data_IF_315444834847
#
_entry.id   IF_315444834847
#
_cell.length_a   1.000
_cell.length_b   1.000
_cell.length_c   1.000
_cell.angle_alpha   90.00
_cell.angle_beta   90.00
_cell.angle_gamma   90.00
#
_symmetry.space_group_name_H-M   'P 1'
#
loop_
_entity.id
_entity.type
_entity.pdbx_description
1 polymer ?
#
# COMPACT_ATOMS: atom_id res chain seq x y z
N UNK A 1 16.42 45.64 25.03
CA UNK A 1 15.71 44.28 25.56
C UNK A 1 14.55 44.46 24.70
N UNK A 2 13.57 44.84 24.44
CA UNK A 2 12.07 45.16 23.49
C UNK A 2 12.50 44.24 22.11
N UNK A 3 13.55 44.87 21.39
CA UNK A 3 13.81 44.70 20.26
C UNK A 3 14.67 43.13 20.16
N UNK A 4 14.68 42.59 21.23
CA UNK A 4 15.51 40.93 21.19
C UNK A 4 14.87 40.25 21.27
N UNK A 5 13.56 40.17 21.75
CA UNK A 5 12.71 39.72 22.04
C UNK A 5 11.54 39.08 20.70
N UNK A 6 11.23 40.54 20.14
CA UNK A 6 11.03 40.65 18.77
C UNK A 6 11.66 39.56 17.71
N UNK A 7 12.74 39.16 18.22
CA UNK A 7 14.28 38.76 16.85
C UNK A 7 13.74 37.80 17.20
N UNK A 8 13.66 37.16 18.35
CA UNK A 8 13.48 35.46 18.72
C UNK A 8 12.02 34.87 18.39
N UNK A 9 10.99 35.97 18.67
CA UNK A 9 9.92 34.87 18.48
C UNK A 9 9.37 35.23 16.37
N UNK A 10 10.25 35.93 15.80
CA UNK A 10 9.85 35.31 14.11
C UNK A 10 11.03 34.43 13.93
N UNK A 11 11.80 34.42 14.78
CA UNK A 11 12.75 32.55 14.35
C UNK A 11 12.02 32.02 14.93
N UNK A 12 11.78 32.08 15.58
CA UNK A 12 10.32 30.36 16.04
C UNK A 12 9.15 30.42 15.63
N UNK A 13 8.73 31.55 14.84
CA UNK A 13 7.17 31.43 14.05
C UNK A 13 7.77 30.67 12.49
N UNK A 14 9.07 31.11 12.15
CA UNK A 14 9.69 30.57 11.18
C UNK A 14 9.97 29.17 10.92
N UNK A 15 9.71 28.42 12.33
CA UNK A 15 10.01 27.14 12.71
C UNK A 15 8.85 26.21 12.28
N UNK A 16 7.77 27.00 11.87
CA UNK A 16 6.12 26.36 11.43
C UNK A 16 6.76 25.81 10.38
N UNK A 17 6.19 24.15 10.42
CA UNK A 17 6.04 23.31 9.59
C UNK A 17 6.83 22.89 8.34
N UNK A 18 7.69 22.14 9.13
CA UNK A 18 7.88 20.59 8.26
C UNK A 18 6.95 20.09 8.29
N UNK A 19 5.56 19.37 7.19
CA UNK A 19 4.96 18.67 7.21
C UNK A 19 5.61 17.52 7.06
N UNK A 20 6.20 16.62 8.21
CA UNK A 20 6.80 15.65 8.31
C UNK A 20 5.48 14.48 7.37
N UNK A 21 6.12 13.87 6.04
CA UNK A 21 5.04 13.35 5.24
C UNK A 21 4.81 11.70 6.19
N UNK A 22 3.84 11.50 6.58
CA UNK A 22 3.54 10.68 7.24
C UNK A 22 2.97 9.68 6.05
N UNK A 23 4.01 8.82 5.77
CA UNK A 23 3.96 7.72 4.90
C UNK A 23 2.63 6.65 5.55
N UNK A 24 1.73 6.39 4.67
CA UNK A 24 1.03 5.60 4.84
C UNK A 24 1.16 3.85 4.64
N UNK A 25 0.99 3.08 5.46
CA UNK A 25 1.50 1.40 5.76
C UNK A 25 -0.06 0.79 5.83
N UNK A 26 -0.14 -0.05 5.14
CA UNK A 26 -0.96 -1.56 4.74
C UNK A 26 -0.63 -2.74 4.73
N UNK A 27 -1.39 -3.50 5.34
CA UNK A 27 -1.02 -4.99 5.16
C UNK A 27 -2.58 -5.57 4.60
N UNK A 28 -2.11 -7.01 3.87
CA UNK A 28 -2.95 -8.31 3.65
C UNK A 28 -2.75 -8.94 4.09
N UNK A 29 -3.30 -9.52 5.05
CA UNK A 29 -3.04 -11.27 5.33
C UNK A 29 -3.62 -12.28 4.20
N UNK A 30 -2.86 -13.13 3.75
CA UNK A 30 -3.26 -14.00 3.11
C UNK A 30 -3.95 -14.97 3.21
N UNK A 31 -5.17 -15.48 2.96
CA UNK A 31 -5.69 -17.03 3.61
C UNK A 31 -5.68 -17.61 2.31
N UNK A 32 -5.75 -18.91 1.76
CA UNK A 32 -6.07 -19.88 1.00
C UNK A 32 -7.76 -20.12 0.58
N UNK A 33 -7.95 -20.40 -0.22
CA UNK A 33 -9.28 -19.72 -0.73
C UNK A 33 -9.81 -21.62 -1.18
N UNK A 34 -11.23 -21.88 -0.32
CA UNK A 34 -10.87 -23.54 -0.08
C UNK A 34 -10.47 -24.30 0.64
N UNK A 35 -9.75 -25.18 -0.19
CA UNK A 35 -8.83 -26.10 0.36
C UNK A 35 -7.24 -25.75 0.11
N UNK A 36 -7.36 -25.05 -0.76
CA UNK A 36 -5.22 -24.13 -0.98
C UNK A 36 -5.06 -24.01 0.44
N UNK A 37 -3.29 -24.55 0.81
CA UNK A 37 -3.08 -23.85 1.88
C UNK A 37 -2.10 -22.75 1.32
N UNK A 38 -2.42 -22.04 0.62
CA UNK A 38 -1.68 -20.76 0.26
C UNK A 38 -1.78 -19.67 1.73
N UNK A 39 -1.16 -19.18 2.56
CA UNK A 39 -0.75 -18.60 3.45
C UNK A 39 0.06 -17.52 3.28
N UNK A 40 0.03 -16.43 4.21
CA UNK A 40 1.30 -15.03 4.26
C UNK A 40 0.61 -14.00 4.36
N UNK A 41 1.41 -12.93 4.64
CA UNK A 41 1.52 -11.45 4.70
C UNK A 41 1.51 -10.51 3.37
N UNK A 42 1.03 -9.79 3.09
CA UNK A 42 1.92 -8.51 2.18
C UNK A 42 1.43 -7.30 2.77
N UNK A 43 3.00 -6.56 2.59
CA UNK A 43 2.73 -5.16 3.21
C UNK A 43 2.83 -4.45 1.99
N UNK A 44 2.12 -2.80 2.17
CA UNK A 44 2.17 -1.91 1.17
C UNK A 44 2.99 -0.46 2.46
N UNK A 45 3.70 -0.13 1.24
CA UNK A 45 3.94 1.17 2.03
C UNK A 45 4.46 2.40 1.15
N UNK A 46 3.77 3.07 1.13
CA UNK A 46 3.81 5.06 0.51
C UNK A 46 5.57 5.09 0.43
N UNK A 47 6.14 5.67 -0.43
CA UNK A 47 7.36 6.15 -0.60
C UNK A 47 7.69 7.57 -0.55
N UNK A 48 8.36 8.38 -0.60
CA UNK A 48 8.42 9.69 -0.73
C UNK A 48 8.37 10.16 -1.82
N UNK A 49 8.49 9.08 -2.80
CA UNK A 49 8.50 9.74 -4.12
C UNK A 49 6.67 9.47 -4.69
N UNK A 50 5.86 9.01 -4.02
CA UNK A 50 4.33 8.65 -4.06
C UNK A 50 3.90 7.44 -4.78
N UNK A 51 5.24 6.42 -5.12
CA UNK A 51 4.96 5.07 -4.92
C UNK A 51 4.73 4.17 -4.00
N UNK A 52 4.51 3.14 -3.92
CA UNK A 52 3.97 2.03 -3.20
C UNK A 52 5.10 1.28 -3.38
N UNK A 53 5.67 0.59 -2.21
CA UNK A 53 6.63 -0.47 -1.91
C UNK A 53 5.52 -1.65 -1.24
N UNK A 54 5.69 -2.86 -2.57
CA UNK A 54 5.05 -3.81 -1.76
C UNK A 54 6.07 -5.21 -1.20
N UNK A 55 5.72 -5.42 -0.22
CA UNK A 55 7.12 -6.48 0.16
C UNK A 55 5.70 -7.81 0.74
N UNK A 56 6.43 -8.80 1.55
CA UNK A 56 6.05 -9.93 1.98
C UNK A 56 6.03 -11.35 1.15
N UNK A 57 5.93 -11.98 2.20
CA UNK A 57 6.34 -13.67 1.75
C UNK A 57 4.93 -14.32 2.01
N UNK A 58 4.82 -15.42 0.94
CA UNK A 58 3.79 -15.94 0.66
C UNK A 58 3.92 -17.53 0.28
N UNK A 59 3.45 -18.39 1.26
CA UNK A 59 3.63 -19.93 1.32
C UNK A 59 2.81 -20.91 1.12
N UNK A 60 3.11 -22.12 0.29
CA UNK A 60 1.50 -23.11 -0.27
C UNK A 60 1.47 -22.75 -1.57
N UNK A 61 2.08 -22.03 -2.56
CA UNK A 61 2.34 -22.24 -3.80
C UNK A 61 3.18 -23.46 -4.55
N UNK A 62 2.68 -23.77 -5.80
CA UNK A 62 3.22 -24.12 -6.45
C UNK A 62 4.37 -24.00 -6.73
N UNK A 63 5.17 -24.64 -7.68
CA UNK A 63 6.62 -23.93 -8.08
C UNK A 63 6.15 -23.38 -9.50
N UNK A 64 6.88 -21.96 -9.60
CA UNK A 64 6.34 -21.52 -11.15
C UNK A 64 5.99 -19.90 -10.62
N UNK A 65 5.07 -19.19 -11.57
CA UNK A 65 4.62 -17.73 -11.56
C UNK A 65 3.83 -18.04 -11.16
N UNK A 66 2.90 -16.71 -10.60
CA UNK A 66 1.67 -16.98 -9.94
C UNK A 66 1.07 -15.64 -9.82
N UNK A 67 0.10 -15.35 -11.16
CA UNK A 67 -0.94 -14.03 -11.35
C UNK A 67 -1.08 -13.29 -9.68
N UNK A 68 -0.63 -11.96 -9.60
CA UNK A 68 -0.36 -11.21 -8.09
C UNK A 68 -1.49 -10.11 -8.47
N UNK A 69 -2.70 -9.76 -8.30
CA UNK A 69 -3.56 -8.54 -8.62
C UNK A 69 -4.55 -8.19 -7.59
N UNK A 70 -4.05 -6.73 -7.58
CA UNK A 70 -5.31 -6.35 -6.74
C UNK A 70 -7.25 -6.12 -7.43
N UNK A 71 -7.72 -6.91 -6.66
CA UNK A 71 -9.30 -6.92 -6.88
C UNK A 71 -9.90 -5.71 -6.45
N UNK A 72 -11.12 -5.53 -7.10
CA UNK A 72 -11.87 -4.53 -7.02
C UNK A 72 -12.71 -4.41 -5.54
N UNK A 73 -13.11 -5.38 -5.11
CA UNK A 73 -13.99 -5.40 -4.11
C UNK A 73 -12.93 -6.30 -2.86
N UNK A 74 -13.06 -5.94 -1.25
CA UNK A 74 -12.58 -6.55 -0.61
C UNK A 74 -13.33 -7.23 0.58
N UNK A 75 -14.35 -7.80 -0.55
CA UNK A 75 -15.21 -8.84 -0.16
C UNK A 75 -14.81 -10.20 -0.41
N UNK A 76 -15.41 -10.76 1.07
CA UNK A 76 -14.54 -12.23 1.04
C UNK A 76 -15.88 -13.45 1.47
N UNK A 77 -16.90 -12.60 1.49
CA UNK A 77 -18.51 -13.23 2.20
C UNK A 77 -18.04 -14.91 1.02
N UNK A 78 -18.05 -14.88 -0.02
CA UNK A 78 -17.80 -15.88 -1.08
C UNK A 78 -16.12 -16.57 -1.34
N UNK A 79 -15.58 -16.28 -0.12
CA UNK A 79 -14.27 -17.06 -0.39
C UNK A 79 -13.42 -15.58 -1.51
N UNK A 80 -12.38 -16.01 -1.96
CA UNK A 80 -11.71 -14.73 -3.26
C UNK A 80 -12.55 -14.77 -4.34
N UNK A 81 -14.10 -15.66 -4.65
CA UNK A 81 -14.42 -15.16 -5.55
C UNK A 81 -15.54 -13.67 -5.55
N UNK A 82 -15.94 -13.15 -4.19
CA UNK A 82 -16.57 -12.07 -4.36
C UNK A 82 -15.64 -11.20 -4.05
N UNK A 83 -14.51 -11.12 -4.66
CA UNK A 83 -13.36 -10.12 -5.15
C UNK A 83 -13.97 -8.92 -6.02
N UNK A 84 -14.71 -10.04 -7.24
CA UNK A 84 -14.89 -9.53 -8.20
C UNK A 84 -13.78 -9.58 -9.54
N UNK A 85 -13.92 -8.54 -10.56
CA UNK A 85 -12.75 -8.37 -11.29
C UNK A 85 -11.61 -7.33 -11.08
N UNK A 86 -10.02 -7.48 -11.69
CA UNK A 86 -9.19 -6.64 -11.62
C UNK A 86 -9.73 -5.03 -10.93
N UNK A 87 -8.66 -4.39 -10.12
CA UNK A 87 -9.22 -2.96 -9.72
C UNK A 87 -8.98 -2.38 -11.28
N UNK A 88 -10.22 -1.77 -11.64
CA UNK A 88 -9.98 -0.95 -13.01
C UNK A 88 -10.84 0.28 -13.10
N UNK A 89 -10.31 1.33 -12.70
CA UNK A 89 -11.02 2.30 -12.23
C UNK A 89 -11.05 3.21 -13.68
N UNK A 90 -10.24 2.56 -14.53
CA UNK A 90 -10.40 3.60 -16.16
C UNK A 90 -10.79 2.60 -17.06
N UNK A 91 -11.05 1.55 -16.82
CA UNK A 91 -11.87 0.69 -17.84
C UNK A 91 -11.13 0.54 -19.20
N UNK A 92 -9.93 -0.21 -19.09
CA UNK A 92 -8.61 -0.22 -20.00
C UNK A 92 -8.60 -1.80 -20.27
N UNK A 93 -7.85 -2.08 -20.90
CA UNK A 93 -7.08 -3.63 -20.83
C UNK A 93 -6.53 -3.91 -19.87
N UNK A 94 -6.28 -4.97 -19.54
CA UNK A 94 -5.26 -5.57 -18.79
C UNK A 94 -3.78 -5.76 -19.71
N UNK A 95 -2.76 -5.29 -18.58
CA UNK A 95 -1.48 -5.30 -19.26
C UNK A 95 -0.48 -5.95 -17.79
N UNK A 96 0.92 -6.41 -18.14
CA UNK A 96 1.76 -6.71 -17.12
C UNK A 96 2.61 -5.15 -16.49
N UNK A 97 2.57 -5.38 -15.20
CA UNK A 97 3.32 -4.27 -14.32
C UNK A 97 3.68 -2.91 -14.69
N UNK A 98 4.70 -3.54 -16.05
CA UNK A 98 5.50 -2.39 -16.65
C UNK A 98 4.84 -1.96 -17.73
N UNK A 99 3.51 -2.00 -18.20
CA UNK A 99 2.96 -1.90 -19.61
C UNK A 99 2.34 -0.28 -19.38
N UNK A 100 2.24 0.21 -20.39
CA UNK A 100 1.64 1.69 -20.54
C UNK A 100 -0.08 1.64 -20.39
N UNK A 101 -0.54 0.62 -20.81
CA UNK A 101 -1.62 0.02 -20.58
C UNK A 101 -1.94 -0.95 -20.03
N UNK A 102 -2.97 -0.89 -18.33
CA UNK A 102 -2.73 -1.63 -17.36
C UNK A 102 -3.75 -1.34 -16.73
N UNK A 103 -4.51 -2.48 -15.50
CA UNK A 103 -5.31 -1.84 -14.49
C UNK A 103 -4.72 -1.64 -13.61
N UNK A 104 -4.99 -0.64 -12.64
CA UNK A 104 -4.35 -0.36 -11.58
C UNK A 104 -3.81 -1.61 -10.60
N UNK A 105 -4.75 -2.72 -10.29
CA UNK A 105 -4.26 -3.53 -9.95
C UNK A 105 -2.99 -5.03 -10.42
N UNK A 106 -2.63 -4.48 -11.42
CA UNK A 106 -2.21 -5.32 -11.98
C UNK A 106 -0.61 -5.49 -11.98
N UNK A 107 -0.13 -6.31 -10.97
CA UNK A 107 1.10 -6.60 -10.47
C UNK A 107 2.16 -7.11 -10.65
N UNK A 108 1.64 -7.86 -11.67
CA UNK A 108 1.93 -9.14 -12.62
C UNK A 108 2.41 -10.53 -11.81
N UNK A 109 3.39 -10.91 -11.57
CA UNK A 109 3.52 -12.33 -10.98
C UNK A 109 4.43 -12.19 -9.81
N UNK A 110 4.15 -13.15 -8.97
CA UNK A 110 5.08 -13.81 -7.78
C UNK A 110 5.88 -14.91 -8.39
N UNK A 111 7.04 -15.35 -7.97
CA UNK A 111 7.68 -16.64 -8.20
C UNK A 111 7.48 -17.22 -6.71
N UNK A 112 6.48 -18.68 -7.08
CA UNK A 112 6.93 -19.68 -5.56
C UNK A 112 7.89 -20.34 -5.47
N UNK A 113 8.92 -20.35 -6.51
CA UNK A 113 10.27 -21.09 -6.54
C UNK A 113 9.92 -22.40 -6.13
N UNK A 114 11.33 -23.67 -5.82
CA UNK A 114 10.89 -24.90 -6.21
C UNK A 114 10.39 -25.43 -4.49
N UNK A 115 10.28 -24.24 -3.40
CA UNK A 115 10.11 -24.65 -2.20
C UNK A 115 8.27 -24.04 -2.11
N UNK A 116 7.60 -23.52 -3.13
CA UNK A 116 6.22 -23.16 -2.58
C UNK A 116 6.33 -22.16 -1.96
N UNK A 117 7.39 -21.78 -1.66
CA UNK A 117 7.31 -19.73 -0.93
C UNK A 117 7.69 -18.92 -1.68
N UNK A 118 7.12 -17.69 -2.43
CA UNK A 118 7.33 -16.44 -2.84
C UNK A 118 7.90 -15.38 -2.19
N UNK A 119 8.88 -14.60 -2.42
CA UNK A 119 9.36 -13.50 -1.66
C UNK A 119 8.80 -12.37 -2.50
N UNK A 120 8.40 -11.02 -1.89
CA UNK A 120 7.44 -10.98 -3.09
C UNK A 120 8.63 -9.08 -2.81
N UNK A 121 8.68 -8.62 -3.56
CA UNK A 121 9.30 -7.35 -3.85
C UNK A 121 9.22 -6.54 -4.73
N UNK A 122 8.23 -5.53 -5.10
CA UNK A 122 7.91 -4.91 -5.90
C UNK A 122 7.60 -3.57 -5.54
N UNK A 123 8.01 -2.43 -6.62
CA UNK A 123 7.60 -0.74 -6.40
C UNK A 123 6.94 -0.66 -7.77
N UNK A 124 5.19 -0.30 -7.21
CA UNK A 124 4.32 0.13 -8.33
C UNK A 124 4.05 1.64 -8.21
N UNK A 125 3.97 2.50 -9.51
CA UNK A 125 3.55 4.01 -9.20
C UNK A 125 2.30 4.23 -9.29
N UNK A 126 1.13 3.23 -10.10
CA UNK A 126 -0.28 3.01 -10.02
C UNK A 126 -0.59 2.72 -8.86
N UNK A 127 -0.64 1.94 -8.04
CA UNK A 127 -1.55 1.95 -7.47
C UNK A 127 -1.22 2.83 -6.22
N UNK A 128 -2.11 3.36 -5.06
CA UNK A 128 -1.79 4.23 -4.09
C UNK A 128 -2.29 3.53 -2.68
N UNK A 129 -1.85 4.26 -1.51
CA UNK A 129 -2.82 3.95 -0.08
C UNK A 129 -3.89 4.97 -0.05
N UNK A 130 -3.99 6.05 -0.91
CA UNK A 130 -5.16 6.84 -1.00
C UNK A 130 -5.51 7.64 -2.53
N UNK A 131 -6.38 8.18 -2.15
CA UNK A 131 -6.78 9.07 -3.21
C UNK A 131 -8.03 7.97 -4.17
N UNK A 132 -8.11 8.37 -5.34
CA UNK A 132 -8.89 7.96 -6.48
C UNK A 132 -8.63 6.26 -6.14
N UNK A 133 -7.29 5.79 -6.73
CA UNK A 133 -6.09 4.78 -6.78
C UNK A 133 -5.86 4.17 -5.45
N UNK A 134 -6.37 4.08 -4.11
CA UNK A 134 -6.49 3.78 -3.45
C UNK A 134 -7.31 2.54 -3.13
N UNK A 135 -6.09 1.59 -3.11
CA UNK A 135 -6.18 -0.02 -3.01
C UNK A 135 -7.07 -0.50 -1.42
N UNK A 136 -6.88 0.52 -0.06
CA UNK A 136 -7.08 0.10 0.89
C UNK A 136 -8.85 -0.04 0.37
N UNK A 137 -8.85 -1.26 1.21
CA UNK A 137 -10.34 -2.01 1.68
C UNK A 137 -10.75 -3.19 0.39
N UNK A 138 -9.80 -2.81 -0.51
CA UNK A 138 -9.75 -3.73 -1.77
C UNK A 138 -8.94 -4.94 -1.20
N UNK A 139 -9.02 -5.85 -2.00
CA UNK A 139 -8.45 -7.42 -1.80
C UNK A 139 -7.00 -7.60 -2.63
N UNK A 140 -5.85 -8.13 -2.41
CA UNK A 140 -5.14 -8.73 -2.77
C UNK A 140 -5.24 -10.46 -3.43
N UNK A 141 -5.05 -10.75 -4.38
CA UNK A 141 -5.50 -12.33 -4.78
C UNK A 141 -4.21 -12.72 -5.54
N UNK A 142 -4.00 -13.86 -5.37
CA UNK A 142 -2.70 -14.40 -5.34
C UNK A 142 -3.84 -15.57 -6.37
N UNK A 143 -3.40 -16.03 -8.14
CA UNK A 143 -3.78 -16.61 -8.61
C UNK A 143 -3.23 -18.15 -8.74
N UNK A 144 -3.47 -19.07 -9.17
CA UNK A 144 -2.83 -20.70 -9.86
C UNK A 144 -1.99 -20.59 -10.81
N UNK A 145 -1.83 -19.94 -11.69
CA UNK A 145 -1.42 -19.75 -13.09
C UNK A 145 -0.31 -18.83 -13.10
N UNK A 146 0.47 -18.56 -14.17
CA UNK A 146 1.36 -17.27 -14.31
C UNK A 146 0.22 -16.53 -15.55
N UNK A 147 0.15 -15.06 -15.10
CA UNK A 147 -0.14 -13.94 -15.45
C UNK A 147 0.78 -14.04 -17.01
N UNK A 148 0.09 -14.04 -18.18
CA UNK A 148 0.47 -13.78 -19.37
C UNK A 148 0.93 -12.25 -20.21
N UNK A 149 0.48 -11.24 -18.95
CA UNK A 149 0.71 -9.54 -18.72
C UNK A 149 0.06 -8.94 -19.92
N UNK A 150 -1.26 -9.55 -20.62
CA UNK A 150 -1.93 -9.29 -21.28
C UNK A 150 -1.34 -9.65 -23.15
N UNK A 151 -0.63 -10.62 -22.96
CA UNK A 151 0.60 -10.47 -23.93
C UNK A 151 0.41 -11.74 -24.79
N UNK A 152 -0.74 -13.15 -24.23
CA UNK A 152 -0.80 -14.49 -24.31
C UNK A 152 -1.81 -14.48 -25.95
N UNK A 153 -2.04 -13.46 -26.31
CA UNK A 153 -3.01 -13.41 -27.82
C UNK A 153 -4.20 -14.09 -27.79
N UNK A 154 -4.80 -14.26 -26.39
CA UNK A 154 -5.94 -14.95 -26.24
C UNK A 154 -7.17 -13.93 -25.81
N UNK A 155 -8.36 -13.73 -25.92
CA UNK A 155 -9.23 -12.47 -25.43
C UNK A 155 -9.30 -12.54 -24.46
N UNK A 156 -9.34 -13.35 -23.13
CA UNK A 156 -9.09 -13.59 -21.69
C UNK A 156 -7.75 -13.22 -21.65
N UNK A 157 -6.35 -12.74 -22.52
CA UNK A 157 -5.25 -12.12 -21.89
C UNK A 157 -5.32 -10.65 -21.63
N UNK A 158 -6.20 -9.75 -22.20
CA UNK A 158 -6.55 -8.72 -21.84
C UNK A 158 -7.52 -8.18 -20.83
N UNK A 159 -8.08 -9.34 -20.28
CA UNK A 159 -9.09 -9.25 -19.40
C UNK A 159 -8.50 -9.75 -17.74
N UNK A 160 -7.68 -10.76 -17.63
CA UNK A 160 -7.52 -11.41 -17.02
C UNK A 160 -5.95 -12.29 -16.40
N UNK A 161 -5.36 -12.03 -17.49
CA UNK A 161 -4.21 -12.51 -18.22
C UNK A 161 -3.75 -13.91 -17.79
N UNK A 162 -5.27 -14.63 -18.29
CA UNK A 162 -5.25 -16.19 -17.96
C UNK A 162 -4.58 -16.75 -16.95
N UNK A 163 -4.26 -16.23 -15.60
CA UNK A 163 -4.05 -16.40 -14.56
C UNK A 163 -4.83 -17.61 -13.84
N UNK A 164 -5.73 -17.83 -13.93
CA UNK A 164 -6.40 -19.04 -13.84
C UNK A 164 -7.19 -18.92 -12.37
N UNK A 165 -7.73 -19.80 -11.66
CA UNK A 165 -8.64 -20.11 -10.29
C UNK A 165 -7.72 -19.03 -9.16
N UNK A 166 -8.42 -18.70 -8.47
CA UNK A 166 -7.74 -17.78 -7.10
C UNK A 166 -7.46 -18.74 -6.26
N UNK A 167 -6.79 -18.58 -5.83
CA UNK A 167 -6.14 -19.56 -4.83
C UNK A 167 -5.73 -19.30 -3.25
N UNK A 168 -5.62 -17.93 -3.37
CA UNK A 168 -5.31 -17.35 -1.98
C UNK A 168 -5.98 -15.57 -1.99
N UNK A 169 -6.16 -14.99 -1.27
CA UNK A 169 -6.65 -13.21 -1.17
C UNK A 169 -6.72 -12.95 0.22
N UNK A 170 -6.36 -12.03 0.12
CA UNK A 170 -6.93 -10.65 1.58
C UNK A 170 -7.18 -9.54 1.81
N UNK A 171 -7.89 -9.07 1.79
CA UNK A 171 -8.39 -7.57 2.34
C UNK A 171 -7.44 -6.55 2.83
N UNK A 172 -6.85 -5.55 2.46
CA UNK A 172 -6.22 -4.49 2.38
C UNK A 172 -6.13 -3.60 3.39
N UNK A 173 -5.89 -3.81 4.42
CA UNK A 173 -6.00 -2.68 5.88
C UNK A 173 -4.75 -1.84 5.88
N UNK A 174 -5.62 -0.79 6.54
CA UNK A 174 -4.21 0.23 7.06
C UNK A 174 -3.89 -0.82 7.98
N UNK A 175 -2.02 0.18 8.33
CA UNK A 175 -1.10 -0.62 9.12
C UNK A 175 -0.51 0.37 10.01
N UNK A 176 -1.65 0.88 11.25
CA UNK A 176 -1.46 2.07 12.05
C UNK A 176 -2.30 3.51 10.93
N UNK A 177 -2.61 4.28 11.83
CA UNK A 177 -2.75 5.76 11.88
C UNK A 177 -1.65 6.85 11.76
N UNK A 178 -1.48 7.25 10.81
CA UNK A 178 -0.13 8.41 10.44
C UNK A 178 -0.83 9.56 11.42
N UNK A 179 -1.63 9.65 12.20
CA UNK A 179 -1.79 10.57 13.46
C UNK A 179 -1.46 10.49 14.30
N UNK A 180 -0.97 9.27 14.56
CA UNK A 180 -0.51 8.75 15.69
C UNK A 180 0.51 9.25 16.06
N UNK A 181 1.59 9.58 15.35
CA UNK A 181 3.12 10.28 14.74
C UNK A 181 3.57 11.46 14.99
N UNK A 182 2.16 12.35 14.52
CA UNK A 182 2.40 14.05 14.45
C UNK A 182 1.65 14.51 15.85
N UNK A 183 1.18 13.54 16.56
CA UNK A 183 0.63 14.17 17.95
C UNK A 183 1.62 14.23 19.14
N UNK A 184 2.09 13.27 19.21
CA UNK A 184 3.29 13.03 19.72
C UNK A 184 4.12 14.73 20.00
N UNK A 185 4.75 15.37 19.13
CA UNK A 185 5.07 16.86 18.57
C UNK A 185 5.01 17.64 19.23
N UNK A 186 3.22 17.77 19.11
CA UNK A 186 2.85 18.83 19.49
C UNK A 186 2.87 19.70 21.00
N UNK A 187 2.51 18.48 21.83
CA UNK A 187 2.98 18.71 23.31
C UNK A 187 4.11 18.82 23.57
N UNK A 188 5.12 18.81 23.17
CA UNK A 188 6.31 19.23 23.86
C UNK A 188 6.71 20.72 23.06
N UNK A 189 6.30 21.34 22.42
CA UNK A 189 6.03 22.44 21.76
C UNK A 189 5.46 23.48 22.42
N UNK A 190 4.81 23.09 22.82
CA UNK A 190 3.37 23.96 23.49
C UNK A 190 4.52 24.02 25.14
N UNK A 191 4.82 23.51 25.80
CA UNK A 191 5.47 23.16 26.92
C UNK A 191 6.01 24.47 26.47
N UNK A 192 7.66 23.83 25.71
CA UNK A 192 8.65 25.18 25.67
C UNK A 192 8.62 26.70 25.41
N UNK A 193 7.10 26.76 24.82
CA UNK A 193 6.66 28.04 24.47
C UNK A 193 6.30 28.44 25.37
N UNK A 194 5.19 28.06 26.70
CA UNK A 194 5.31 28.31 28.05
C UNK A 194 6.01 28.72 29.20
N UNK A 195 7.20 28.08 29.16
CA UNK A 195 8.32 28.21 29.85
C UNK A 195 8.98 29.40 29.17
N UNK A 196 9.11 29.84 28.06
CA UNK A 196 10.15 31.01 27.43
C UNK A 196 9.04 32.18 28.11
N UNK A 197 7.55 32.31 27.90
CA UNK A 197 6.42 33.48 28.62
C UNK A 197 6.58 33.41 30.06
N UNK A 198 7.18 32.16 30.81
CA UNK A 198 7.20 32.57 32.11
C UNK A 198 8.28 32.75 32.75
N UNK A 199 9.25 32.44 31.89
CA UNK A 199 10.54 33.42 32.08
C UNK A 199 10.33 34.59 31.75
N UNK A 200 9.71 35.53 30.98
CA UNK A 200 10.15 36.71 30.72
C UNK A 200 9.12 37.30 31.37
N UNK A 201 8.50 36.50 32.35
CA UNK A 201 7.79 37.40 33.60
C UNK A 201 8.69 37.74 34.65
N UNK A 202 9.09 36.93 35.29
CA UNK A 202 10.27 36.89 36.38
C UNK A 202 11.46 37.49 35.53
N UNK A 203 11.72 38.15 34.71
CA UNK A 203 12.62 39.13 34.40
C UNK A 203 12.21 40.85 34.24
N UNK A 204 11.43 41.06 34.71
CA UNK A 204 10.83 42.58 35.09
C UNK A 204 10.77 43.36 36.60
#
# INVERSE_FOLDING_TARGET
MILTLTCLVLSTIYQVRSTEVVLREAVATIQGNGTNSVSGGVYFKETPSGSVEVSGTVTGLTSGLHGFHVHMYGDLTNGCLSTADHYNPHNVAHGGKNASTRHVGDLGNIDGGQTGTASIQIIDSVISLSGPHSIIGRAVVIHQDEDDLGLGGHEDSLTTGRAGPRIGCGVIGMLGDPISASHQVLPAMMTTLAMLLTAGRLLR
#
